data_IF_310429872001
#
_entry.id   IF_310429872001
#
_cell.length_a   1.000
_cell.length_b   1.000
_cell.length_c   1.000
_cell.angle_alpha   90.00
_cell.angle_beta   90.00
_cell.angle_gamma   90.00
#
_symmetry.space_group_name_H-M   'P 1'
#
loop_
_entity.id
_entity.type
_entity.pdbx_description
1 polymer ?
#
# COMPACT_ATOMS: atom_id res chain seq x y z
N UNK A 1 3.51 -34.74 -17.97
CA UNK A 1 2.42 -34.83 -18.40
C UNK A 1 1.46 -33.64 -17.21
N UNK A 2 1.35 -32.37 -17.85
CA UNK A 2 1.31 -31.13 -16.43
C UNK A 2 -0.73 -31.42 -16.70
N UNK A 3 -0.53 -31.81 -15.34
CA UNK A 3 -1.80 -31.66 -14.73
C UNK A 3 -2.82 -30.25 -14.47
N UNK A 4 -3.50 -30.10 -15.55
CA UNK A 4 -4.37 -28.83 -15.12
C UNK A 4 -4.69 -28.30 -14.32
N UNK A 5 -4.27 -27.19 -13.91
CA UNK A 5 -4.79 -26.06 -12.63
C UNK A 5 -5.36 -25.10 -13.13
N UNK A 6 -6.47 -24.66 -13.26
CA UNK A 6 -7.37 -23.70 -13.30
C UNK A 6 -7.42 -23.41 -12.13
N UNK A 7 -6.92 -22.37 -11.56
CA UNK A 7 -6.89 -21.46 -10.37
C UNK A 7 -8.74 -20.78 -10.42
N UNK A 8 -9.59 -21.33 -10.06
CA UNK A 8 -11.09 -20.63 -9.78
C UNK A 8 -11.02 -19.76 -8.49
N UNK A 9 -11.25 -18.77 -8.24
CA UNK A 9 -10.98 -18.32 -7.39
C UNK A 9 -13.06 -17.95 -6.93
N UNK A 10 -13.15 -19.33 -6.32
CA UNK A 10 -14.24 -18.91 -5.44
C UNK A 10 -14.15 -19.01 -4.14
N UNK A 11 -14.72 -18.46 -3.11
CA UNK A 11 -14.59 -18.83 -1.72
C UNK A 11 -15.25 -20.21 -1.27
N UNK A 12 -14.77 -20.85 -0.11
CA UNK A 12 -15.06 -21.80 0.02
C UNK A 12 -14.42 -22.80 -0.16
N UNK A 13 -13.06 -23.53 0.37
CA UNK A 13 -12.32 -24.42 0.19
C UNK A 13 -12.69 -25.83 -0.06
N UNK A 14 -12.88 -26.31 -1.47
CA UNK A 14 -12.64 -27.56 -1.85
C UNK A 14 -11.83 -27.91 -2.99
N UNK A 15 -11.42 -28.98 -2.79
CA UNK A 15 -10.29 -29.23 -3.93
C UNK A 15 -10.97 -30.08 -5.05
N UNK A 16 -11.47 -30.12 -6.32
CA UNK A 16 -12.15 -30.96 -7.02
C UNK A 16 -10.79 -31.22 -7.98
N UNK A 17 -10.64 -32.65 -8.42
CA UNK A 17 -9.71 -33.26 -9.42
C UNK A 17 -9.85 -33.84 -10.72
N UNK A 18 -9.93 -32.96 -11.36
CA UNK A 18 -10.35 -33.60 -13.16
C UNK A 18 -9.48 -34.36 -13.75
N UNK A 19 -9.59 -35.41 -14.26
CA UNK A 19 -9.33 -36.42 -14.72
C UNK A 19 -8.69 -35.89 -16.64
N UNK A 20 -7.35 -36.50 -16.83
CA UNK A 20 -6.95 -35.86 -18.29
C UNK A 20 -8.04 -36.35 -19.27
N UNK A 21 -8.33 -35.46 -20.48
CA UNK A 21 -8.56 -35.91 -21.90
C UNK A 21 -10.12 -35.35 -22.13
N UNK A 22 -10.22 -34.03 -22.43
CA UNK A 22 -11.43 -33.32 -23.24
C UNK A 22 -10.76 -32.31 -23.64
N UNK A 23 -10.21 -32.27 -25.04
CA UNK A 23 -10.24 -31.36 -25.96
C UNK A 23 -11.60 -31.12 -26.58
N UNK A 24 -12.58 -30.15 -26.16
CA UNK A 24 -13.52 -29.35 -26.88
C UNK A 24 -14.23 -28.47 -26.15
N UNK A 25 -14.41 -27.23 -27.04
CA UNK A 25 -14.99 -26.53 -27.10
C UNK A 25 -15.24 -25.53 -25.58
N UNK A 26 -14.48 -24.47 -25.52
CA UNK A 26 -14.35 -23.32 -24.79
C UNK A 26 -15.15 -22.10 -25.91
N UNK A 27 -15.30 -22.25 -27.12
CA UNK A 27 -15.50 -20.96 -28.18
C UNK A 27 -16.75 -20.26 -28.03
N UNK A 28 -17.95 -21.07 -27.39
CA UNK A 28 -19.37 -20.26 -27.31
C UNK A 28 -19.62 -19.50 -25.88
N UNK A 29 -18.95 -18.71 -25.34
CA UNK A 29 -19.88 -18.36 -24.18
C UNK A 29 -18.98 -16.84 -24.37
N UNK A 30 -18.81 -15.95 -25.44
CA UNK A 30 -19.27 -14.48 -25.71
C UNK A 30 -18.72 -13.57 -24.67
N UNK A 31 -17.41 -13.44 -23.82
CA UNK A 31 -16.79 -12.71 -22.90
C UNK A 31 -15.95 -11.91 -23.58
N UNK A 32 -15.82 -10.30 -23.92
CA UNK A 32 -14.79 -10.17 -24.08
C UNK A 32 -13.84 -9.67 -23.42
N UNK A 33 -12.50 -9.90 -23.90
CA UNK A 33 -11.55 -9.83 -22.88
C UNK A 33 -11.23 -11.04 -22.11
N UNK A 34 -10.72 -12.36 -23.01
CA UNK A 34 -9.52 -13.37 -22.59
C UNK A 34 -8.40 -13.33 -24.02
N UNK A 35 -7.79 -12.90 -23.53
CA UNK A 35 -6.44 -13.33 -24.68
C UNK A 35 -5.95 -14.60 -24.14
N UNK A 36 -6.50 -16.01 -24.87
CA UNK A 36 -6.10 -17.35 -24.30
C UNK A 36 -4.27 -17.11 -25.02
N UNK A 37 -3.65 -16.85 -23.47
CA UNK A 37 -2.16 -17.36 -24.12
C UNK A 37 -2.17 -18.65 -24.35
N UNK A 38 -2.05 -19.12 -25.38
CA UNK A 38 -1.78 -20.04 -26.46
C UNK A 38 -0.19 -21.06 -25.30
N UNK A 39 -0.45 -22.15 -24.60
CA UNK A 39 0.18 -23.16 -24.12
C UNK A 39 1.13 -24.00 -24.58
N UNK A 40 1.21 -24.07 -25.90
CA UNK A 40 1.94 -24.40 -27.04
C UNK A 40 3.51 -23.72 -27.27
N UNK A 41 3.59 -22.66 -26.37
CA UNK A 41 4.69 -21.65 -26.74
C UNK A 41 5.65 -21.50 -25.75
N UNK A 42 5.33 -21.84 -24.45
CA UNK A 42 5.79 -22.03 -23.20
C UNK A 42 7.05 -22.63 -22.99
N UNK A 43 7.27 -23.66 -23.15
CA UNK A 43 7.67 -24.89 -23.21
C UNK A 43 9.39 -24.25 -24.16
N UNK A 44 9.70 -23.71 -24.69
CA UNK A 44 10.60 -22.80 -25.41
C UNK A 44 11.60 -21.09 -25.30
N UNK A 45 10.33 -20.64 -24.04
CA UNK A 45 11.00 -19.38 -23.91
C UNK A 45 12.41 -19.48 -22.63
N UNK A 46 13.39 -18.63 -22.91
CA UNK A 46 14.69 -19.16 -22.20
C UNK A 46 14.24 -18.24 -21.24
N UNK A 47 14.80 -18.97 -20.06
CA UNK A 47 14.20 -18.81 -18.23
C UNK A 47 14.25 -16.95 -18.41
N UNK A 48 15.11 -16.17 -18.89
CA UNK A 48 15.68 -14.97 -18.44
C UNK A 48 14.64 -14.23 -19.52
N UNK A 49 13.75 -14.69 -20.77
CA UNK A 49 12.64 -14.42 -21.27
C UNK A 49 11.54 -14.24 -20.43
N UNK A 50 11.54 -15.41 -19.33
CA UNK A 50 10.02 -16.17 -18.87
C UNK A 50 10.12 -15.12 -17.58
N UNK A 51 11.22 -14.65 -16.98
CA UNK A 51 11.30 -13.53 -16.31
C UNK A 51 11.02 -12.29 -16.33
N UNK A 52 11.47 -11.60 -17.35
CA UNK A 52 10.85 -10.81 -17.81
C UNK A 52 9.62 -10.26 -18.46
N UNK A 53 8.86 -11.34 -18.59
CA UNK A 53 7.24 -11.28 -18.85
C UNK A 53 6.65 -10.98 -17.16
N UNK A 54 7.04 -11.86 -16.51
CA UNK A 54 6.51 -11.66 -14.84
C UNK A 54 6.82 -10.23 -14.06
N UNK A 55 7.76 -9.83 -14.42
CA UNK A 55 8.57 -8.33 -14.11
C UNK A 55 7.36 -7.65 -14.77
N UNK A 56 7.07 -7.30 -16.23
CA UNK A 56 6.51 -6.94 -16.88
C UNK A 56 5.11 -6.83 -16.23
N UNK A 57 4.58 -7.65 -15.64
CA UNK A 57 3.11 -7.95 -15.02
C UNK A 57 2.94 -7.31 -13.90
N UNK A 58 4.17 -7.31 -13.54
CA UNK A 58 3.56 -6.59 -12.30
C UNK A 58 4.34 -4.79 -12.24
N UNK A 59 4.18 -4.30 -13.43
CA UNK A 59 4.78 -2.76 -13.49
C UNK A 59 3.86 -1.66 -13.03
N UNK A 60 4.28 -1.12 -12.20
CA UNK A 60 3.17 -0.05 -11.48
C UNK A 60 3.07 1.12 -12.82
N UNK A 61 3.47 0.56 -13.96
CA UNK A 61 2.82 1.64 -15.12
C UNK A 61 1.74 1.45 -15.37
N UNK A 62 1.09 -0.09 -15.01
CA UNK A 62 0.30 -0.44 -15.92
C UNK A 62 -1.37 -0.06 -14.52
N UNK A 63 -2.36 0.79 -15.24
CA UNK A 63 -3.07 0.84 -14.12
C UNK A 63 -3.98 0.11 -13.55
N UNK A 64 -4.01 -1.25 -14.12
CA UNK A 64 -4.57 -2.15 -13.33
C UNK A 64 -3.51 -2.79 -12.10
N UNK A 65 -2.09 -2.32 -11.80
CA UNK A 65 -1.68 -3.13 -11.22
C UNK A 65 -1.30 -1.41 -9.97
N UNK A 66 -1.59 -0.43 -10.44
CA UNK A 66 -1.90 1.19 -9.20
C UNK A 66 -3.53 0.71 -8.86
N UNK A 67 -4.52 0.14 -9.09
CA UNK A 67 -5.60 0.33 -9.23
C UNK A 67 -5.44 -0.94 -7.67
N UNK A 68 -4.99 -2.39 -8.32
CA UNK A 68 -4.97 -3.58 -7.20
C UNK A 68 -4.13 -3.12 -5.82
N UNK A 69 -3.09 -2.17 -6.07
CA UNK A 69 -2.30 -1.56 -4.78
C UNK A 69 -3.31 -0.73 -3.79
N UNK A 70 -3.72 0.21 -4.76
CA UNK A 70 -4.56 1.31 -3.67
C UNK A 70 -5.67 0.34 -3.75
N UNK A 71 -6.74 -0.56 -4.25
CA UNK A 71 -7.59 -1.18 -3.50
C UNK A 71 -7.17 -2.38 -2.32
N UNK A 72 -6.01 -2.77 -2.52
CA UNK A 72 -6.10 -3.43 -1.06
C UNK A 72 -5.39 -3.01 0.05
N UNK A 73 -4.79 -1.70 -0.28
CA UNK A 73 -4.62 -1.05 1.14
C UNK A 73 -6.24 -0.31 1.45
N UNK A 74 -6.94 0.53 0.59
CA UNK A 74 -8.34 0.41 1.10
C UNK A 74 -9.05 -0.32 1.73
N UNK A 75 -9.05 -1.97 1.22
CA UNK A 75 -9.64 -2.69 1.78
C UNK A 75 -9.10 -3.13 3.18
N UNK A 76 -7.87 -2.71 3.42
CA UNK A 76 -7.59 -3.03 5.13
C UNK A 76 -7.48 -2.38 6.25
N UNK A 77 -7.39 -0.73 5.23
CA UNK A 77 -7.74 0.03 5.90
C UNK A 77 -9.30 0.57 6.40
N UNK A 78 -10.13 -0.13 5.53
CA UNK A 78 -11.60 -0.20 6.38
C UNK A 78 -11.63 -1.63 7.67
N UNK A 79 -10.77 -2.49 7.37
CA UNK A 79 -10.92 -3.45 8.17
C UNK A 79 -10.47 -3.65 9.25
N UNK A 80 -9.80 -2.47 9.63
CA UNK A 80 -9.14 -2.19 10.80
C UNK A 80 -9.76 -2.51 12.37
N UNK A 81 -9.08 -2.91 13.25
CA UNK A 81 -9.52 -3.09 14.81
C UNK A 81 -8.68 -2.77 15.56
N UNK A 82 -9.08 -1.60 16.32
CA UNK A 82 -10.44 -1.26 16.75
C UNK A 82 -10.36 -0.66 15.63
N UNK A 83 -12.31 0.37 14.87
CA UNK A 83 -12.57 0.43 14.14
C UNK A 83 -11.62 2.70 14.54
N UNK A 84 -11.98 2.79 12.81
CA UNK A 84 -10.77 3.67 12.90
C UNK A 84 -12.04 5.24 12.41
N UNK A 85 -11.84 6.48 13.08
CA UNK A 85 -12.74 7.58 13.10
C UNK A 85 -12.33 8.33 11.72
N UNK A 86 -11.12 8.16 11.67
CA UNK A 86 -10.30 9.68 10.51
C UNK A 86 -9.77 9.13 10.00
N UNK A 87 -10.15 7.58 9.46
CA UNK A 87 -9.12 7.16 8.21
C UNK A 87 -9.19 6.79 6.96
N UNK A 88 -8.30 8.25 5.85
CA UNK A 88 -8.32 8.70 4.85
C UNK A 88 -8.27 7.19 3.84
N UNK A 89 -8.96 7.80 2.75
CA UNK A 89 -9.00 6.73 1.68
C UNK A 89 -7.68 7.52 0.88
N UNK A 90 -7.45 6.47 0.49
CA UNK A 90 -5.74 6.05 0.11
C UNK A 90 -6.05 6.60 -1.49
N UNK A 91 -5.06 6.90 -2.16
CA UNK A 91 -5.00 6.99 -4.03
C UNK A 91 -3.94 6.85 -4.35
N UNK A 92 -3.46 6.61 -6.11
CA UNK A 92 -2.53 6.69 -6.43
C UNK A 92 -1.56 7.95 -6.63
N UNK A 93 -0.47 7.92 -6.41
CA UNK A 93 0.62 9.47 -6.89
C UNK A 93 1.28 9.16 -7.86
N UNK A 94 1.51 9.26 -9.05
CA UNK A 94 2.36 9.14 -10.23
C UNK A 94 3.89 9.87 -9.52
N UNK A 95 3.66 11.32 -8.95
CA UNK A 95 4.90 12.05 -8.44
C UNK A 95 5.66 10.74 -7.44
N UNK A 96 4.81 10.18 -6.61
CA UNK A 96 5.27 8.91 -5.22
C UNK A 96 5.84 8.24 -6.20
N UNK A 97 5.26 7.09 -7.20
CA UNK A 97 5.59 6.22 -8.07
C UNK A 97 7.03 6.69 -8.80
N UNK A 98 7.33 7.70 -9.49
CA UNK A 98 8.11 7.55 -9.81
C UNK A 98 9.49 7.72 -8.61
N UNK A 99 9.31 8.35 -7.63
CA UNK A 99 10.49 8.24 -6.28
C UNK A 99 10.74 7.23 -6.03
N UNK A 100 9.62 5.82 -5.98
CA UNK A 100 10.08 4.91 -5.38
C UNK A 100 10.86 4.08 -6.39
N UNK A 101 10.12 4.12 -7.61
CA UNK A 101 11.01 3.86 -8.99
C UNK A 101 12.22 4.13 -9.23
N UNK A 102 12.87 5.45 -9.09
CA UNK A 102 14.21 5.56 -8.76
C UNK A 102 14.87 5.03 -8.01
N UNK A 103 14.17 4.87 -6.74
CA UNK A 103 14.78 4.22 -5.53
C UNK A 103 15.20 2.17 -5.79
N UNK A 104 13.62 2.05 -6.49
CA UNK A 104 13.96 0.30 -6.80
C UNK A 104 14.61 -0.19 -7.76
N UNK A 105 15.36 0.87 -8.66
CA UNK A 105 16.18 0.34 -9.79
C UNK A 105 17.41 0.63 -8.90
N UNK A 106 18.05 1.05 -7.90
CA UNK A 106 19.24 1.49 -7.32
C UNK A 106 19.32 -0.42 -7.20
N UNK A 107 18.43 -0.84 -6.70
CA UNK A 107 18.76 -2.04 -6.39
C UNK A 107 19.61 -2.76 -4.94
N UNK A 108 19.27 -1.07 -3.84
CA UNK A 108 20.26 -1.38 -2.74
C UNK A 108 19.73 -2.52 -1.60
N UNK A 109 18.82 -2.69 -1.59
CA UNK A 109 17.67 -3.64 -1.10
C UNK A 109 17.84 -3.15 0.24
N UNK A 110 17.72 -1.60 0.13
CA UNK A 110 17.78 -0.64 2.02
C UNK A 110 16.86 0.64 1.91
N UNK A 111 16.11 0.83 2.77
CA UNK A 111 15.39 2.85 2.97
C UNK A 111 16.21 3.52 2.11
N UNK A 112 15.12 4.03 1.80
CA UNK A 112 15.77 5.20 0.57
C UNK A 112 16.14 6.21 1.65
N UNK A 113 16.61 7.69 1.40
CA UNK A 113 17.64 8.57 1.84
C UNK A 113 16.19 9.48 1.78
N UNK A 114 16.16 10.48 2.90
CA UNK A 114 14.71 11.14 3.18
C UNK A 114 14.33 12.49 2.47
N UNK A 115 15.33 12.93 1.27
CA UNK A 115 14.84 14.06 0.25
C UNK A 115 14.66 12.54 -0.78
N UNK A 116 14.86 11.60 -1.03
CA UNK A 116 14.21 10.64 -2.18
C UNK A 116 13.17 10.31 -1.85
N UNK A 117 12.32 10.71 -0.87
CA UNK A 117 10.63 10.43 -0.28
C UNK A 117 10.51 11.72 0.16
N UNK A 118 9.88 12.52 -1.07
CA UNK A 118 9.70 13.41 -1.12
C UNK A 118 8.72 14.51 -1.83
N UNK A 119 7.94 15.01 -2.09
CA UNK A 119 6.91 15.58 -3.11
C UNK A 119 7.13 17.06 -1.95
N UNK A 120 5.68 17.75 -2.41
CA UNK A 120 5.32 19.15 -1.50
C UNK A 120 5.19 18.41 -0.38
N UNK A 121 5.88 17.22 0.51
CA UNK A 121 5.50 16.50 1.87
C UNK A 121 6.50 15.47 1.55
N UNK A 122 6.97 15.83 2.96
CA UNK A 122 7.61 14.14 3.08
C UNK A 122 6.89 12.93 3.33
N UNK A 123 7.70 11.89 2.97
CA UNK A 123 6.88 10.51 2.43
C UNK A 123 7.46 9.17 3.37
N UNK A 124 6.65 8.25 3.92
CA UNK A 124 7.13 7.19 4.67
C UNK A 124 7.18 6.37 3.49
N UNK A 125 8.13 4.85 3.62
CA UNK A 125 8.05 4.14 2.84
C UNK A 125 8.27 2.70 3.14
N UNK A 126 7.46 1.56 2.86
CA UNK A 126 7.84 -0.08 3.15
C UNK A 126 8.54 -0.62 2.13
N UNK A 127 9.10 -1.40 2.53
CA UNK A 127 10.01 -2.39 1.39
C UNK A 127 9.46 -4.10 1.24
N UNK A 128 9.75 -4.42 0.15
CA UNK A 128 9.33 -5.92 0.82
C UNK A 128 10.82 -6.60 -0.66
N UNK A 129 10.56 -7.42 -0.11
CA UNK A 129 12.42 -8.17 -1.11
C UNK A 129 12.49 -9.79 -0.93
N UNK A 130 12.49 -10.70 -2.44
CA UNK A 130 12.21 -11.77 -2.54
C UNK A 130 12.88 -12.11 -3.54
N UNK A 131 13.14 -13.74 -3.82
CA UNK A 131 13.84 -13.67 -4.69
C UNK A 131 13.08 -14.68 -5.71
N UNK A 132 11.67 -14.21 -5.65
CA UNK A 132 10.99 -14.69 -6.71
C UNK A 132 9.61 -13.82 -6.62
N UNK A 133 9.04 -13.17 -8.08
CA UNK A 133 8.02 -12.49 -8.15
C UNK A 133 6.68 -12.52 -7.12
N UNK A 134 6.13 -11.38 -6.42
CA UNK A 134 4.72 -11.97 -5.68
C UNK A 134 3.77 -10.85 -5.76
N UNK A 135 2.68 -11.11 -6.14
CA UNK A 135 1.68 -9.92 -6.30
C UNK A 135 1.39 -8.59 -5.19
N UNK A 136 1.37 -7.47 -6.30
CA UNK A 136 1.09 -6.90 -5.08
C UNK A 136 0.11 -6.66 -3.95
N UNK A 137 -0.67 -7.46 -4.57
CA UNK A 137 -2.00 -7.81 -3.22
C UNK A 137 -1.35 -8.45 -2.03
N UNK A 138 -0.02 -9.47 -2.31
CA UNK A 138 0.30 -10.15 -1.56
C UNK A 138 1.20 -9.85 -1.00
N UNK A 139 2.10 -9.00 -1.12
CA UNK A 139 3.33 -8.04 -0.57
C UNK A 139 2.90 -7.10 0.23
N UNK A 140 1.51 -6.21 -0.24
CA UNK A 140 0.69 -5.02 1.22
C UNK A 140 0.14 -6.59 2.12
N UNK A 141 -0.46 -7.37 1.61
CA UNK A 141 -0.81 -8.40 2.88
C UNK A 141 0.39 -8.58 3.67
N UNK A 142 1.51 -9.01 3.02
CA UNK A 142 2.63 -9.28 4.03
C UNK A 142 2.97 -8.52 5.12
N UNK A 143 3.08 -6.62 4.25
CA UNK A 143 3.32 -5.97 5.42
C UNK A 143 2.08 -5.58 6.33
N UNK A 144 0.86 -5.67 6.02
CA UNK A 144 -0.61 -5.68 6.91
C UNK A 144 -0.26 -6.83 7.99
N UNK A 145 0.34 -8.45 7.60
CA UNK A 145 0.14 -9.03 8.30
C UNK A 145 1.23 -8.80 9.87
N UNK A 146 2.07 -8.07 10.21
CA UNK A 146 2.67 -7.54 11.23
C UNK A 146 1.74 -7.02 12.34
N UNK A 147 0.47 -6.98 11.98
CA UNK A 147 -0.61 -6.50 13.08
C UNK A 147 -1.11 -8.05 14.10
N UNK A 148 -0.53 -8.87 13.59
CA UNK A 148 -0.59 -9.62 14.53
C UNK A 148 0.65 -9.89 15.65
N UNK A 149 1.61 -8.97 15.85
CA UNK A 149 2.85 -8.98 16.67
C UNK A 149 2.66 -7.17 17.26
N UNK A 150 1.32 -6.17 16.84
CA UNK A 150 0.82 -5.29 16.98
C UNK A 150 -0.63 -4.94 18.38
N UNK A 151 -0.70 -4.09 19.18
CA UNK A 151 -2.07 -3.67 20.00
C UNK A 151 -1.96 -2.54 19.72
N UNK A 152 -3.01 -2.25 19.76
CA UNK A 152 -3.55 -0.77 19.76
C UNK A 152 -3.40 0.07 20.74
N UNK A 153 -3.00 1.18 20.58
CA UNK A 153 -2.66 2.02 22.26
C UNK A 153 -1.36 1.53 22.59
N UNK A 154 -0.57 0.26 22.49
CA UNK A 154 1.09 0.07 23.20
C UNK A 154 1.94 -0.11 22.05
N UNK A 155 1.27 -0.06 20.47
CA UNK A 155 2.33 -0.84 19.36
C UNK A 155 2.33 -2.21 19.51
N UNK A 156 4.36 -2.59 19.39
CA UNK A 156 4.46 -3.87 19.03
C UNK A 156 4.22 -4.68 20.64
N UNK A 157 3.92 -6.34 20.34
CA UNK A 157 3.54 -6.72 21.62
C UNK A 157 4.85 -7.52 22.32
N UNK A 158 5.73 -7.43 21.43
CA UNK A 158 7.34 -7.90 22.17
C UNK A 158 8.21 -7.22 21.56
N UNK A 159 9.02 -7.24 22.22
CA UNK A 159 10.46 -6.94 22.02
C UNK A 159 11.24 -7.09 20.98
N UNK A 160 11.24 -6.37 20.06
CA UNK A 160 11.89 -6.59 18.81
C UNK A 160 11.22 -6.80 17.29
N UNK A 161 9.74 -6.94 17.63
CA UNK A 161 9.09 -6.96 16.90
C UNK A 161 9.27 -6.16 15.95
N UNK A 162 8.49 -6.29 14.88
CA UNK A 162 8.39 -5.16 13.38
C UNK A 162 7.01 -4.88 13.27
N UNK A 163 6.59 -3.51 13.61
CA UNK A 163 5.46 -3.02 13.32
C UNK A 163 5.33 -2.16 12.15
N UNK A 164 6.13 -1.64 11.81
CA UNK A 164 6.06 -0.29 11.00
C UNK A 164 5.80 -0.37 9.86
N UNK A 165 5.78 -1.59 8.84
CA UNK A 165 4.84 -1.82 7.66
C UNK A 165 3.35 -1.70 7.81
N UNK A 166 2.76 -2.71 9.16
CA UNK A 166 1.79 -2.41 9.38
C UNK A 166 1.19 -1.08 9.22
N UNK A 167 1.86 -0.36 10.75
CA UNK A 167 1.52 1.15 10.63
C UNK A 167 1.36 2.37 9.95
N UNK A 168 2.06 1.91 8.53
CA UNK A 168 2.07 2.39 7.37
C UNK A 168 0.59 2.22 6.70
N UNK A 169 0.88 1.45 6.87
CA UNK A 169 -0.30 0.69 5.44
C UNK A 169 -1.68 1.49 6.56
N UNK A 170 -1.69 1.42 7.64
CA UNK A 170 -3.19 1.93 8.28
C UNK A 170 -2.95 3.07 8.91
N UNK A 171 -2.13 4.00 8.34
CA UNK A 171 -1.47 5.07 9.08
C UNK A 171 -2.86 5.94 8.44
N UNK A 172 -3.78 6.83 9.49
CA UNK A 172 -4.83 7.52 9.18
C UNK A 172 -4.73 8.48 8.24
N UNK A 173 -3.37 9.30 8.10
CA UNK A 173 -3.17 10.90 7.03
C UNK A 173 -2.26 10.00 5.96
N UNK A 174 -1.81 8.81 5.93
CA UNK A 174 -1.33 8.54 4.84
C UNK A 174 -2.40 8.16 3.53
N UNK A 175 -2.76 9.10 2.75
CA UNK A 175 -3.74 9.17 1.91
C UNK A 175 -3.32 8.80 0.30
N UNK A 176 -2.02 9.46 0.47
CA UNK A 176 -1.04 9.03 -1.37
C UNK A 176 -0.49 8.11 -1.09
N UNK A 177 -0.52 6.67 -2.49
CA UNK A 177 1.01 5.94 -2.39
C UNK A 177 1.39 6.20 -3.46
N UNK A 178 2.76 5.25 -3.97
CA UNK A 178 3.47 5.18 -5.21
C UNK A 178 4.29 4.11 -5.31
N UNK A 179 4.51 3.08 -5.86
CA UNK A 179 5.44 2.14 -5.67
C UNK A 179 5.69 1.52 -6.48
N UNK A 180 6.46 0.93 -6.93
CA UNK A 180 7.78 0.55 -7.76
C UNK A 180 8.25 -0.89 -7.57
N UNK A 181 8.56 -1.98 -8.63
CA UNK A 181 8.95 -3.13 -8.27
C UNK A 181 10.19 -2.90 -9.66
N UNK A 182 11.04 -3.91 -8.59
CA UNK A 182 12.49 -3.58 -9.57
C UNK A 182 13.39 -5.25 -9.78
N UNK A 183 13.63 -5.44 -10.71
CA UNK A 183 14.43 -7.07 -11.04
C UNK A 183 15.84 -6.73 -10.95
N UNK A 184 16.54 -7.38 -9.82
CA UNK A 184 17.92 -6.84 -9.01
C UNK A 184 18.45 -8.32 -9.22
N UNK A 185 19.24 -8.47 -10.45
CA UNK A 185 19.83 -10.25 -10.88
C UNK A 185 21.11 -10.32 -10.01
N UNK A 186 21.46 -9.09 -9.96
CA UNK A 186 22.98 -9.59 -8.86
C UNK A 186 23.28 -9.22 -7.41
N UNK A 187 21.87 -8.84 -6.89
CA UNK A 187 21.18 -8.56 -5.75
C UNK A 187 21.16 -10.15 -4.80
N UNK A 188 21.07 -10.24 -3.52
CA UNK A 188 20.45 -11.03 -2.30
C UNK A 188 19.23 -11.60 -3.05
N UNK A 189 18.67 -10.62 -3.27
CA UNK A 189 16.61 -10.98 -3.67
C UNK A 189 16.80 -9.93 -4.81
N UNK A 190 16.09 -10.81 -5.71
CA UNK A 190 16.25 -10.52 -7.16
C UNK A 190 15.46 -9.85 -7.50
N UNK A 191 14.22 -9.86 -6.05
CA UNK A 191 12.75 -8.97 -6.86
C UNK A 191 12.91 -7.82 -5.25
N UNK A 192 13.47 -6.19 -5.48
CA UNK A 192 13.00 -5.64 -4.75
C UNK A 192 11.71 -4.73 -4.64
N UNK A 193 11.11 -4.27 -3.81
CA UNK A 193 9.43 -3.75 -4.25
C UNK A 193 9.55 -2.24 -3.04
N UNK A 194 9.25 -1.78 -3.68
CA UNK A 194 8.98 -0.13 -3.15
C UNK A 194 8.08 0.61 -2.92
N UNK A 195 6.82 1.10 -1.84
CA UNK A 195 5.89 1.90 -1.92
C UNK A 195 6.17 2.55 -0.78
N UNK A 196 6.43 3.67 -1.48
CA UNK A 196 5.72 5.37 -0.78
C UNK A 196 4.59 6.22 -0.43
N UNK A 197 4.73 6.72 0.38
CA UNK A 197 3.37 7.02 0.91
C UNK A 197 3.41 8.55 1.65
N UNK A 198 2.67 9.36 1.28
CA UNK A 198 2.46 10.72 1.34
C UNK A 198 0.96 11.21 1.96
N UNK A 199 1.05 12.19 3.16
CA UNK A 199 2.18 12.32 3.88
C UNK A 199 2.95 10.93 4.45
N UNK A 200 3.98 11.05 5.18
CA UNK A 200 4.89 10.28 5.52
C UNK A 200 3.63 9.75 7.32
N UNK A 201 3.75 8.82 7.52
CA UNK A 201 3.27 7.77 8.94
C UNK A 201 4.19 7.54 10.03
N UNK A 202 3.91 6.56 11.04
CA UNK A 202 4.84 6.24 11.73
C UNK A 202 5.20 7.44 12.67
N UNK A 203 4.93 8.34 13.10
CA UNK A 203 5.70 9.29 13.94
C UNK A 203 5.66 8.81 15.12
N UNK A 204 7.05 9.04 16.09
CA UNK A 204 7.11 7.87 17.15
C UNK A 204 6.52 7.97 18.63
N UNK A 205 6.20 9.11 18.78
CA UNK A 205 4.47 9.79 19.40
C UNK A 205 3.40 9.31 19.23
N UNK A 206 3.11 8.72 18.14
CA UNK A 206 2.12 8.08 18.23
C UNK A 206 1.97 6.48 17.27
N UNK A 207 3.17 5.79 17.11
CA UNK A 207 3.40 4.80 16.85
C UNK A 207 2.61 3.39 16.95
N UNK A 208 1.96 3.54 18.40
CA UNK A 208 0.86 2.68 19.04
C UNK A 208 -0.80 3.49 18.60
N UNK A 209 -0.58 4.07 17.64
CA UNK A 209 -2.23 5.19 17.65
C UNK A 209 -1.86 5.48 16.02
N UNK A 210 -1.91 4.26 15.26
CA UNK A 210 -1.32 4.78 13.86
C UNK A 210 -2.93 5.52 13.28
N UNK A 211 -4.12 5.48 14.09
CA UNK A 211 -5.22 6.19 13.75
C UNK A 211 -6.12 6.35 14.77
N UNK A 212 -7.35 7.11 14.78
CA UNK A 212 -8.09 7.35 15.74
C UNK A 212 -9.33 6.37 15.93
N UNK A 213 -9.27 5.91 17.07
CA UNK A 213 -10.09 4.75 17.22
C UNK A 213 -12.07 5.59 17.51
N UNK A 214 -12.51 4.80 16.75
CA UNK A 214 -14.21 5.05 17.13
C UNK A 214 -14.65 4.50 15.73
N UNK A 215 -15.79 5.31 15.68
CA UNK A 215 -16.76 4.88 14.69
C UNK A 215 -16.33 5.18 13.39
N UNK A 216 -16.12 4.00 12.11
CA UNK A 216 -15.96 4.72 11.19
C UNK A 216 -16.85 5.85 10.34
N UNK A 217 -15.75 6.59 9.98
CA UNK A 217 -16.13 7.93 9.13
C UNK A 217 -16.69 9.17 10.13
N UNK A 218 -16.37 8.76 11.36
CA UNK A 218 -16.87 9.54 12.62
C UNK A 218 -16.52 11.02 12.74
N UNK A 219 -15.28 11.21 11.86
CA UNK A 219 -14.41 12.66 12.05
C UNK A 219 -14.57 13.24 10.49
N UNK A 220 -15.39 12.59 9.76
CA UNK A 220 -15.63 12.64 8.61
C UNK A 220 -16.93 12.64 8.27
N UNK A 221 -18.43 13.13 8.87
CA UNK A 221 -19.41 12.30 8.36
C UNK A 221 -19.91 12.66 6.56
N UNK A 222 -19.68 14.14 6.36
CA UNK A 222 -19.94 14.28 5.31
C UNK A 222 -19.12 13.75 3.90
N UNK A 223 -17.79 13.32 4.27
CA UNK A 223 -16.96 13.55 3.54
C UNK A 223 -16.62 11.72 3.56
N UNK A 224 -17.66 10.71 3.34
CA UNK A 224 -17.19 9.36 3.63
C UNK A 224 -17.41 8.46 2.67
N UNK A 225 -16.50 7.47 2.35
CA UNK A 225 -17.00 6.54 0.91
C UNK A 225 -16.44 5.12 1.74
N UNK A 226 -17.61 4.30 2.26
CA UNK A 226 -17.47 3.18 3.17
C UNK A 226 -16.41 3.20 4.13
N UNK A 227 -16.15 3.95 5.14
CA UNK A 227 -16.18 3.73 5.88
C UNK A 227 -14.67 4.46 6.07
N UNK A 228 -14.16 5.40 4.96
CA UNK A 228 -13.22 5.83 4.70
C UNK A 228 -13.27 7.51 4.52
N UNK A 229 -12.15 8.48 4.94
CA UNK A 229 -12.69 9.58 4.77
C UNK A 229 -12.03 9.86 3.43
N UNK A 230 -12.47 11.03 2.79
CA UNK A 230 -12.44 11.51 1.82
C UNK A 230 -11.74 13.26 1.58
N UNK A 231 -11.86 13.42 2.26
CA UNK A 231 -11.27 15.26 2.95
C UNK A 231 -10.02 15.21 3.38
N UNK A 232 -8.88 14.87 2.68
CA UNK A 232 -7.55 14.94 3.15
C UNK A 232 -7.40 16.74 3.36
N UNK A 233 -6.89 17.20 4.51
CA UNK A 233 -6.02 18.43 4.80
C UNK A 233 -4.80 18.11 3.75
N UNK A 234 -4.29 19.57 2.97
CA UNK A 234 -3.29 19.54 2.25
C UNK A 234 -2.32 20.06 2.70
N UNK A 235 -2.31 20.27 3.64
CA UNK A 235 -1.33 21.23 4.51
C UNK A 235 -0.79 20.14 5.80
N UNK A 236 0.23 19.89 6.31
CA UNK A 236 1.03 19.04 6.83
C UNK A 236 1.79 20.03 8.81
N UNK A 237 1.07 19.43 10.01
CA UNK A 237 1.37 19.96 11.02
C UNK A 237 2.83 19.22 11.24
N UNK A 238 4.04 20.04 11.54
CA UNK A 238 5.09 19.57 11.90
C UNK A 238 4.85 18.72 13.27
N UNK A 239 4.32 18.92 14.32
CA UNK A 239 4.38 18.65 15.53
C UNK A 239 2.65 17.93 15.94
N UNK A 240 2.81 16.76 16.48
CA UNK A 240 1.14 15.75 17.05
C UNK A 240 0.72 17.12 17.84
N UNK A 241 1.30 18.17 18.43
CA UNK A 241 0.55 19.16 19.63
C UNK A 241 0.29 20.20 19.19
N UNK A 242 0.14 20.25 17.67
CA UNK A 242 -0.36 21.49 17.04
C UNK A 242 -1.31 22.09 17.84
N UNK A 243 -3.24 21.31 17.81
CA UNK A 243 -4.13 21.71 18.48
C UNK A 243 -3.75 22.65 19.92
N UNK A 244 -3.11 22.24 20.83
CA UNK A 244 -2.65 22.68 21.81
C UNK A 244 -1.73 23.82 21.96
N UNK A 245 -0.91 24.23 21.23
CA UNK A 245 0.28 24.98 20.61
C UNK A 245 -0.77 26.24 19.66
N UNK A 246 -2.07 26.19 18.60
CA UNK A 246 -3.46 27.15 18.30
C UNK A 246 -4.05 27.47 19.49
N UNK A 247 -4.66 26.84 20.48
CA UNK A 247 -4.75 26.84 21.22
C UNK A 247 -4.15 27.57 22.27
N UNK A 248 -3.10 27.62 22.06
CA UNK A 248 -2.56 28.74 23.67
C UNK A 248 -1.91 29.94 22.79
N UNK A 249 -1.33 29.97 21.93
CA UNK A 249 -0.69 31.54 21.16
C UNK A 249 -1.52 31.87 20.12
N UNK A 250 -2.50 31.25 19.75
CA UNK A 250 -3.22 31.57 18.23
C UNK A 250 -2.64 31.03 16.94
N UNK A 251 -3.24 31.06 15.97
CA UNK A 251 -2.81 30.97 14.67
C UNK A 251 -2.14 32.11 13.93
N UNK A 252 -2.15 33.00 14.61
CA UNK A 252 -1.68 34.63 14.03
C UNK A 252 0.23 34.39 14.47
N UNK A 253 0.22 33.88 15.80
CA UNK A 253 1.72 33.60 16.38
C UNK A 253 2.15 32.76 14.87
N UNK A 254 3.66 33.36 15.17
CA UNK A 254 4.35 32.95 13.52
C UNK A 254 4.97 31.57 14.07
N UNK A 255 5.48 31.25 15.25
CA UNK A 255 5.80 30.00 15.54
C UNK A 255 4.64 29.20 14.95
N UNK A 256 3.36 28.94 15.72
CA UNK A 256 2.32 28.07 15.30
C UNK A 256 1.48 28.49 13.48
N UNK A 257 1.66 29.73 12.69
CA UNK A 257 0.89 29.93 11.61
C UNK A 257 2.32 28.86 10.75
N UNK A 258 3.80 28.96 10.87
CA UNK A 258 4.86 28.51 10.16
C UNK A 258 4.72 26.76 10.47
N UNK A 259 4.09 26.25 11.57
CA UNK A 259 4.99 25.03 12.15
C UNK A 259 3.44 23.76 12.59
N UNK A 260 2.32 24.65 12.20
CA UNK A 260 0.84 24.44 12.68
C UNK A 260 -0.05 24.67 11.25
N UNK A 261 0.08 24.37 10.27
CA UNK A 261 -0.92 25.22 9.14
C UNK A 261 -1.83 24.39 8.94
N UNK A 262 -1.83 22.84 9.15
CA UNK A 262 -3.34 22.00 9.08
C UNK A 262 -3.94 22.31 10.00
N UNK A 263 -3.87 22.67 11.83
CA UNK A 263 -4.44 23.11 12.63
C UNK A 263 -4.76 24.12 12.57
N UNK A 264 -4.24 25.52 11.37
CA UNK A 264 -4.65 26.46 11.34
C UNK A 264 -5.48 26.75 10.57
N UNK A 265 -5.38 26.02 9.07
CA UNK A 265 -6.04 26.59 7.86
C UNK A 265 -7.19 25.27 7.82
N UNK A 266 -6.79 23.70 8.14
CA UNK A 266 -7.99 23.04 7.89
C UNK A 266 -8.81 23.10 8.98
N UNK A 267 -10.32 23.06 9.32
CA UNK A 267 -11.32 23.10 9.99
C UNK A 267 -12.07 21.87 9.86
N UNK A 268 -12.29 21.39 8.67
CA UNK A 268 -13.45 20.05 8.17
C UNK A 268 -12.51 19.22 7.62
N UNK A 269 -11.08 19.20 7.26
CA UNK A 269 -10.69 18.36 6.90
C UNK A 269 -9.86 17.39 7.87
N UNK A 270 -9.54 15.75 7.37
CA UNK A 270 -8.86 15.09 8.34
C UNK A 270 -6.95 16.14 8.41
N UNK A 271 -6.37 15.60 9.34
CA UNK A 271 -4.87 16.79 9.62
C UNK A 271 -4.68 15.89 10.40
#
# INVERSE_FOLDING_TARGET
MCRKSLVRYLGFGETISLKSGATENLYSQGLPNFKAVDCTHIFTLNPLLAQGYLFDALSTSKADQQKLIVDKHNALRRGVKPSASNMLKMEWSPEIAKNAKAWANQCTLSHSPADMRKINVTCGENLFMSTAPFSWPDVVQDWYDEVKDFSYGTGATSLGAVVGHYTQVVWYRSYKVGCAVAHCPKAKFSCFYVCQYCPAGNRIDSLGKPYKEGNPCGDCPNNCDNGLCTNPCKYVDVYDNCPDLAKSFGCAFNFVKLNCPATCQCKTEIK
#
